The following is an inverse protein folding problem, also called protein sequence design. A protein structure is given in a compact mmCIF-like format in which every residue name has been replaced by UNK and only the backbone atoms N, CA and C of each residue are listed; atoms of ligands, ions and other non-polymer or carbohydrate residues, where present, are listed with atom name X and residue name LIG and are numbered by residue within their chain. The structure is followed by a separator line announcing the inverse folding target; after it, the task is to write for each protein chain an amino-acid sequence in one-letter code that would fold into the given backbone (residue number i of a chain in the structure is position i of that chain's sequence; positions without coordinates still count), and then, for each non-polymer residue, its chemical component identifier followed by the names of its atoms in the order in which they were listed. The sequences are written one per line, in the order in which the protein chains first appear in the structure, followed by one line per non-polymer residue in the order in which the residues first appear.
data_IF_997292221778
#
_entry.id   IF_997292221778
#
_cell.length_a   1.000
_cell.length_b   1.000
_cell.length_c   1.000
_cell.angle_alpha   90.00
_cell.angle_beta   90.00
_cell.angle_gamma   90.00
#
_symmetry.space_group_name_H-M   'P 1'
#
loop_
_entity.id
_entity.type
_entity.pdbx_description
1 polymer ?
#
# COMPACT_ATOMS: atom_id res chain seq x y z
N UNK A 1 -29.95 -15.08 42.56
CA UNK A 1 -30.50 -15.64 41.72
C UNK A 1 -30.86 -14.93 40.62
N UNK A 2 -30.13 -13.75 40.58
CA UNK A 2 -30.07 -12.62 39.08
C UNK A 2 -28.78 -13.13 37.95
N UNK A 3 -27.54 -13.63 38.91
CA UNK A 3 -26.64 -13.47 38.21
C UNK A 3 -26.42 -14.91 36.86
N UNK A 4 -27.28 -15.78 37.05
CA UNK A 4 -27.76 -16.85 36.13
C UNK A 4 -28.53 -15.99 34.62
N UNK A 5 -29.27 -15.35 34.59
CA UNK A 5 -30.12 -14.62 33.72
C UNK A 5 -28.91 -13.65 33.24
N UNK A 6 -28.70 -13.18 33.69
CA UNK A 6 -27.78 -12.12 33.36
C UNK A 6 -26.20 -12.54 32.17
N UNK A 7 -26.02 -13.50 32.56
CA UNK A 7 -24.34 -14.67 32.15
C UNK A 7 -24.98 -14.52 30.98
N UNK A 8 -26.32 -15.03 29.88
CA UNK A 8 -26.30 -14.97 28.74
C UNK A 8 -26.24 -13.95 27.72
N UNK A 9 -27.19 -12.62 28.36
CA UNK A 9 -26.87 -11.39 27.87
C UNK A 9 -25.50 -10.75 27.56
N UNK A 10 -24.72 -10.94 28.76
CA UNK A 10 -23.05 -10.80 29.01
C UNK A 10 -22.49 -11.15 27.72
N UNK A 11 -22.58 -12.44 27.18
CA UNK A 11 -21.89 -13.45 25.94
C UNK A 11 -22.33 -12.83 24.68
N UNK A 12 -23.73 -12.29 24.72
CA UNK A 12 -24.87 -11.95 23.41
C UNK A 12 -23.97 -10.74 22.99
N UNK A 13 -23.81 -9.80 24.11
CA UNK A 13 -22.95 -8.71 23.78
C UNK A 13 -21.35 -8.57 23.23
N UNK A 14 -20.52 -9.65 23.95
CA UNK A 14 -19.09 -10.07 23.76
C UNK A 14 -19.31 -10.43 22.31
N UNK A 15 -19.91 -11.48 21.57
CA UNK A 15 -20.00 -11.60 20.58
C UNK A 15 -20.61 -10.87 19.13
N UNK A 16 -21.37 -10.05 20.05
CA UNK A 16 -21.92 -9.18 18.74
C UNK A 16 -20.13 -8.19 18.85
N UNK A 17 -19.81 -7.59 19.82
CA UNK A 17 -19.17 -6.61 19.72
C UNK A 17 -17.43 -7.66 19.07
N UNK A 18 -17.49 -8.55 19.36
CA UNK A 18 -15.97 -9.36 18.17
C UNK A 18 -16.87 -9.58 16.46
N UNK A 19 -17.78 -9.69 16.87
CA UNK A 19 -18.65 -9.64 15.12
C UNK A 19 -18.39 -8.53 14.46
N UNK A 20 -18.33 -7.05 15.15
CA UNK A 20 -18.55 -5.69 14.71
C UNK A 20 -17.18 -5.73 14.38
N UNK A 21 -16.19 -5.98 15.20
CA UNK A 21 -14.66 -5.96 14.82
C UNK A 21 -14.05 -6.88 13.58
N UNK A 22 -14.40 -8.14 13.98
CA UNK A 22 -14.30 -8.97 12.86
C UNK A 22 -14.86 -8.08 11.35
N UNK A 23 -15.92 -7.61 11.42
CA UNK A 23 -16.76 -6.70 9.88
C UNK A 23 -15.61 -5.63 9.25
N UNK A 24 -15.30 -4.86 10.58
CA UNK A 24 -14.15 -3.46 10.37
C UNK A 24 -12.69 -4.10 9.66
N UNK A 25 -12.99 -5.09 10.16
CA UNK A 25 -11.32 -5.85 9.55
C UNK A 25 -11.41 -6.08 8.33
N UNK A 26 -12.28 -6.74 8.07
CA UNK A 26 -12.96 -7.48 6.60
C UNK A 26 -12.76 -6.26 5.90
N UNK A 27 -13.37 -5.25 5.99
CA UNK A 27 -13.84 -4.43 5.38
C UNK A 27 -12.26 -3.77 4.25
N UNK A 28 -11.26 -3.28 5.34
CA UNK A 28 -9.95 -3.29 5.32
C UNK A 28 -9.81 -4.17 4.07
N UNK A 29 -10.04 -5.46 4.47
CA UNK A 29 -8.78 -6.31 3.40
C UNK A 29 -9.91 -6.34 2.20
N UNK A 30 -11.17 -5.89 2.08
CA UNK A 30 -12.01 -5.93 0.61
C UNK A 30 -11.10 -4.97 -0.25
N UNK A 31 -11.08 -4.01 0.69
CA UNK A 31 -10.27 -2.49 -0.60
C UNK A 31 -9.05 -3.27 -0.58
N UNK A 32 -7.67 -3.79 0.12
CA UNK A 32 -6.80 -4.59 -0.54
C UNK A 32 -7.34 -5.25 -1.84
N UNK A 33 -7.80 -5.98 -1.76
CA UNK A 33 -8.12 -7.05 -2.52
C UNK A 33 -8.37 -6.58 -4.00
N UNK A 34 -9.49 -5.27 -4.04
CA UNK A 34 -9.95 -4.22 -5.19
C UNK A 34 -8.45 -4.42 -5.77
N UNK A 35 -7.68 -3.37 -4.92
CA UNK A 35 -6.43 -2.80 -5.59
C UNK A 35 -5.07 -3.87 -5.82
N UNK A 36 -5.17 -5.12 -5.36
CA UNK A 36 -4.62 -6.34 -5.73
C UNK A 36 -4.55 -6.70 -6.78
N UNK A 37 -5.63 -6.87 -7.71
CA UNK A 37 -6.33 -7.02 -8.97
C UNK A 37 -5.40 -5.77 -9.95
N UNK A 38 -5.01 -4.46 -9.76
CA UNK A 38 -4.88 -3.88 -10.68
C UNK A 38 -3.30 -3.90 -10.33
N UNK A 39 -2.50 -4.32 -9.31
CA UNK A 39 -1.04 -4.56 -9.48
C UNK A 39 -0.87 -6.19 -9.21
N UNK A 40 0.81 -5.61 -10.40
CA UNK A 40 1.12 -7.12 -11.01
C UNK A 40 2.40 -7.58 -10.32
N UNK A 41 3.17 -6.78 -9.59
CA UNK A 41 4.67 -6.56 -9.34
C UNK A 41 4.52 -5.73 -8.33
N UNK A 42 5.01 -5.92 -7.02
CA UNK A 42 6.11 -4.91 -6.07
C UNK A 42 7.26 -4.84 -6.15
N UNK A 43 8.41 -3.85 -6.17
CA UNK A 43 9.87 -4.14 -6.33
C UNK A 43 10.03 -3.25 -5.38
N UNK A 44 11.03 -3.47 -3.96
CA UNK A 44 11.09 -4.62 -3.90
C UNK A 44 9.79 -5.44 -3.46
N UNK A 45 10.09 -6.85 -3.58
CA UNK A 45 8.92 -7.93 -2.64
C UNK A 45 8.77 -7.45 -1.63
N UNK A 46 7.22 -7.58 -0.91
CA UNK A 46 6.99 -7.13 0.47
C UNK A 46 7.94 -8.06 1.13
N UNK A 47 8.15 -7.69 2.99
CA UNK A 47 9.33 -8.44 3.26
C UNK A 47 10.66 -8.82 2.83
N UNK A 48 10.92 -8.08 1.11
CA UNK A 48 12.27 -8.49 0.98
C UNK A 48 13.23 -7.38 1.77
N UNK A 49 14.59 -8.09 1.77
CA UNK A 49 16.17 -7.58 2.00
C UNK A 49 16.64 -7.23 0.86
N UNK A 50 17.31 -5.57 0.84
CA UNK A 50 17.74 -4.84 0.08
C UNK A 50 19.05 -4.24 0.51
N UNK A 51 19.55 -3.56 -0.52
CA UNK A 51 20.73 -2.72 -0.22
C UNK A 51 20.02 -1.22 -0.68
N UNK A 52 20.49 -0.36 0.14
CA UNK A 52 20.14 0.99 0.29
C UNK A 52 20.11 1.93 -1.43
N UNK A 53 20.71 1.22 -2.27
CA UNK A 53 20.25 1.85 -3.75
C UNK A 53 19.84 0.98 -4.39
N UNK A 54 18.72 -0.05 -4.06
CA UNK A 54 17.82 -0.77 -4.56
C UNK A 54 16.56 0.01 -5.28
N UNK A 55 16.31 0.08 -6.33
CA UNK A 55 15.01 -0.11 -6.92
C UNK A 55 13.60 0.14 -6.61
N UNK A 56 13.12 0.87 -6.27
CA UNK A 56 11.52 0.98 -5.50
C UNK A 56 10.56 1.33 -7.15
N UNK A 57 9.79 0.08 -7.01
CA UNK A 57 8.80 0.49 -8.28
C UNK A 57 7.19 -0.44 -8.08
N UNK A 58 6.66 0.01 -8.78
CA UNK A 58 5.19 -0.72 -9.28
C UNK A 58 4.75 -1.25 -10.46
N UNK A 59 4.53 -2.47 -10.72
CA UNK A 59 4.13 -3.04 -12.00
C UNK A 59 2.37 -2.95 -12.19
N UNK A 60 1.89 -2.43 -12.92
CA UNK A 60 0.14 -2.28 -13.13
C UNK A 60 0.03 -3.17 -14.00
N UNK A 61 -1.52 -3.29 -13.85
CA UNK A 61 -2.06 -3.69 -14.70
C UNK A 61 -2.49 -2.69 -15.93
N UNK A 62 -2.74 -3.17 -17.20
CA UNK A 62 -2.75 -2.13 -18.33
C UNK A 62 -3.88 -1.01 -17.73
N UNK A 63 -3.62 0.57 -18.22
CA UNK A 63 -4.48 1.59 -17.63
C UNK A 63 -4.74 2.16 -16.51
N UNK A 64 -3.54 1.17 -15.94
CA UNK A 64 -3.23 1.99 -14.39
C UNK A 64 -1.74 2.68 -14.01
N UNK A 65 -1.63 4.02 -13.82
CA UNK A 65 -0.56 4.93 -13.52
C UNK A 65 -0.74 4.67 -11.81
N UNK A 66 0.82 5.42 -11.31
CA UNK A 66 0.67 5.37 -10.05
C UNK A 66 1.67 6.66 -9.65
N UNK A 67 1.72 6.89 -8.61
CA UNK A 67 2.82 8.00 -7.96
C UNK A 67 3.50 7.22 -6.56
N UNK A 68 4.50 7.74 -5.92
CA UNK A 68 5.31 6.67 -4.94
C UNK A 68 5.49 7.67 -4.27
N UNK A 69 5.24 7.64 -2.55
CA UNK A 69 5.34 7.88 -1.66
C UNK A 69 6.14 6.93 -1.02
N UNK A 70 7.40 7.36 -0.55
CA UNK A 70 8.41 6.66 0.78
C UNK A 70 8.71 7.20 1.53
N UNK A 71 8.81 6.51 2.73
CA UNK A 71 8.29 6.80 4.21
C UNK A 71 7.60 8.29 4.21
N UNK A 72 7.06 8.48 3.82
CA UNK A 72 6.04 9.69 4.02
C UNK A 72 6.19 10.73 2.75
N UNK A 73 7.65 10.56 2.05
CA UNK A 73 8.02 11.26 1.01
C UNK A 73 7.53 11.12 -0.03
N UNK A 74 6.52 12.15 -0.65
CA UNK A 74 5.89 12.31 -1.90
C UNK A 74 7.56 12.16 -3.14
N UNK A 75 7.59 11.11 -4.01
CA UNK A 75 8.54 11.65 -5.00
C UNK A 75 8.19 12.27 -6.01
N UNK A 76 8.90 13.53 -6.54
CA UNK A 76 8.62 14.15 -7.43
C UNK A 76 8.41 13.71 -8.90
N UNK A 77 7.68 13.91 -9.52
CA UNK A 77 7.17 13.51 -10.88
C UNK A 77 8.40 13.30 -11.90
N UNK A 78 9.17 14.14 -12.04
CA UNK A 78 10.27 14.24 -12.70
C UNK A 78 11.95 13.45 -12.36
N UNK A 79 11.64 13.01 -10.71
CA UNK A 79 12.30 12.40 -10.39
C UNK A 79 12.00 10.75 -10.50
N UNK A 80 10.54 10.13 -11.10
CA UNK A 80 10.07 8.76 -11.70
C UNK A 80 10.40 8.56 -12.81
N UNK A 81 10.54 7.15 -12.84
CA UNK A 81 11.28 6.36 -14.35
C UNK A 81 9.65 5.70 -14.62
N UNK A 82 9.27 6.57 -15.51
CA UNK A 82 7.95 5.68 -16.39
C UNK A 82 8.01 4.84 -17.34
N UNK A 83 7.80 3.28 -17.60
CA UNK A 83 8.13 3.06 -18.37
C UNK A 83 6.37 2.75 -18.79
N UNK A 84 5.76 3.19 -20.14
CA UNK A 84 4.16 3.69 -19.86
C UNK A 84 3.64 2.83 -20.74
N UNK A 85 4.81 2.00 -21.53
CA UNK A 85 3.85 0.92 -22.22
C UNK A 85 3.99 -0.48 -21.36
N UNK A 86 4.42 -0.20 -20.23
CA UNK A 86 4.07 -1.52 -19.46
C UNK A 86 3.65 -1.13 -17.82
N UNK A 87 3.28 -0.18 -17.77
CA UNK A 87 2.52 0.45 -16.73
C UNK A 87 3.17 0.20 -15.61
N UNK A 88 4.48 0.82 -15.61
CA UNK A 88 5.04 0.38 -14.59
C UNK A 88 5.82 1.99 -14.08
N UNK A 89 6.38 2.09 -13.14
CA UNK A 89 6.78 3.36 -12.38
C UNK A 89 7.58 3.12 -11.12
N UNK A 90 8.62 3.71 -11.45
CA UNK A 90 10.26 2.99 -10.23
C UNK A 90 11.02 4.55 -10.16
N UNK A 91 11.32 4.43 -8.77
CA UNK A 91 12.09 5.43 -8.52
C UNK A 91 13.35 4.87 -7.79
N UNK A 92 15.18 5.60 -8.07
CA UNK A 92 15.82 5.11 -7.21
C UNK A 92 16.82 6.21 -6.43
N UNK A 93 16.87 6.46 -5.08
CA UNK A 93 17.42 7.43 -4.79
C UNK A 93 18.79 7.38 -5.10
N UNK A 94 19.39 8.71 -4.94
CA UNK A 94 20.45 9.12 -5.32
C UNK A 94 20.98 10.54 -5.34
N UNK A 95 22.28 10.81 -5.38
CA UNK A 95 22.81 12.01 -5.35
C UNK A 95 21.34 13.44 -5.84
N UNK A 96 20.99 14.29 -5.55
CA UNK A 96 20.12 15.06 -6.29
C UNK A 96 18.24 14.72 -6.09
N UNK A 97 18.64 13.64 -5.82
CA UNK A 97 17.11 13.22 -5.36
C UNK A 97 16.49 13.32 -4.06
N UNK A 98 15.15 13.45 -3.88
CA UNK A 98 14.52 14.01 -3.12
C UNK A 98 14.77 12.96 -2.08
N UNK A 99 15.32 11.58 -2.21
CA UNK A 99 15.75 10.60 -1.55
C UNK A 99 17.47 10.29 -1.87
N UNK A 100 18.17 11.00 -1.07
CA UNK A 100 19.75 10.53 -1.49
C UNK A 100 19.97 9.23 -1.24
N UNK A 101 19.23 8.76 -0.32
CA UNK A 101 19.78 7.15 0.31
C UNK A 101 18.81 6.77 1.37
N UNK A 102 18.64 5.36 0.77
CA UNK A 102 17.47 4.79 1.36
C UNK A 102 18.05 4.43 3.27
N UNK A 103 17.19 4.80 3.81
CA UNK A 103 17.68 4.79 5.87
C UNK A 103 18.03 3.19 5.55
N UNK A 104 19.05 2.87 6.63
CA UNK A 104 18.72 1.41 7.07
C UNK A 104 17.44 0.78 7.59
N UNK A 105 16.95 0.11 7.74
CA UNK A 105 15.79 -1.08 8.74
C UNK A 105 14.32 -0.93 7.93
N UNK A 106 13.51 -0.76 8.34
CA UNK A 106 12.25 -0.63 7.45
C UNK A 106 11.93 0.75 6.90
N UNK A 107 11.56 0.50 5.27
CA UNK A 107 11.12 1.24 4.72
C UNK A 107 9.51 0.65 3.98
N UNK A 108 8.74 1.52 4.34
CA UNK A 108 7.50 1.74 3.68
C UNK A 108 7.45 2.52 2.30
N UNK A 109 6.05 1.98 1.26
CA UNK A 109 6.08 2.45 0.19
C UNK A 109 4.75 2.61 0.65
N UNK A 110 4.07 3.84 -0.37
CA UNK A 110 2.82 3.87 -0.70
C UNK A 110 2.55 4.34 -2.23
N UNK A 111 1.76 3.26 -2.63
CA UNK A 111 1.54 3.61 -4.31
C UNK A 111 0.56 4.40 -4.29
N UNK A 112 0.11 5.34 -4.75
CA UNK A 112 -1.11 6.15 -5.34
C UNK A 112 -1.52 5.59 -6.57
N UNK A 113 -2.65 4.55 -6.85
CA UNK A 113 -2.54 4.29 -8.43
C UNK A 113 -3.97 4.81 -9.09
N UNK A 114 -4.15 5.15 -9.70
CA UNK A 114 -5.16 5.22 -10.42
C UNK A 114 -5.69 5.05 -12.21
N UNK A 115 -6.56 4.74 -12.50
CA UNK A 115 -6.81 4.98 -14.07
C UNK A 115 -7.13 6.51 -14.88
N UNK A 116 -5.87 7.16 -15.92
CA UNK A 116 -6.60 8.04 -16.25
C UNK A 116 -7.33 7.75 -17.58
N UNK A 117 -7.31 6.81 -17.82
CA UNK A 117 -8.43 6.40 -19.09
C UNK A 117 -10.08 7.27 -18.41
N UNK A 118 -9.93 6.32 -17.65
CA UNK A 118 -11.38 5.79 -17.00
C UNK A 118 -11.59 7.41 -16.35
N UNK A 119 -10.90 8.72 -16.38
CA UNK A 119 -11.10 9.54 -15.80
C UNK A 119 -10.53 9.95 -14.80
N UNK A 120 -10.18 9.05 -14.10
CA UNK A 120 -9.86 9.45 -12.74
C UNK A 120 -8.35 10.20 -12.86
N UNK A 121 -8.23 10.54 -11.55
CA UNK A 121 -7.12 11.65 -10.99
C UNK A 121 -6.28 10.92 -9.67
N UNK A 122 -5.59 11.70 -9.76
CA UNK A 122 -4.46 11.64 -8.28
C UNK A 122 -5.83 11.73 -6.97
N UNK A 123 -6.57 12.43 -7.27
CA UNK A 123 -7.52 12.60 -5.80
C UNK A 123 -8.38 11.45 -5.81
N UNK A 124 -8.53 10.79 -6.57
CA UNK A 124 -9.13 9.56 -6.75
C UNK A 124 -8.50 8.16 -6.79
N UNK A 125 -7.22 8.11 -6.50
CA UNK A 125 -6.04 7.25 -6.09
C UNK A 125 -6.93 6.36 -5.10
N UNK A 126 -6.61 5.01 -5.08
CA UNK A 126 -6.32 4.13 -4.50
C UNK A 126 -5.17 3.56 -3.90
N UNK A 127 -4.81 3.29 -1.93
CA UNK A 127 -3.61 2.94 -1.88
C UNK A 127 -3.29 1.98 -1.81
N UNK A 128 -1.53 1.54 -2.61
CA UNK A 128 -1.43 0.45 -2.02
C UNK A 128 0.01 0.34 -1.16
N UNK A 129 0.07 -0.33 -0.57
CA UNK A 129 1.16 0.11 0.83
C UNK A 129 1.90 -1.07 0.83
N UNK A 130 3.08 -1.35 1.22
CA UNK A 130 4.28 -2.60 1.18
C UNK A 130 5.50 -1.94 2.08
N UNK A 131 6.28 -2.91 2.72
CA UNK A 131 7.31 -2.59 3.17
C UNK A 131 8.82 -3.53 2.79
N UNK A 132 9.46 -3.37 3.37
CA UNK A 132 10.87 -3.97 3.07
C UNK A 132 11.68 -3.67 3.85
N UNK A 133 13.05 -4.52 4.04
CA UNK A 133 14.36 -4.36 5.12
C UNK A 133 15.37 -3.78 3.90
N UNK A 134 16.29 -2.74 4.57
CA UNK A 134 17.56 -2.45 4.10
C UNK A 134 18.22 -2.76 5.38
N UNK A 135 19.06 -3.50 4.52
CA UNK A 135 20.82 -3.76 5.26
C UNK A 135 21.72 -2.98 4.97
#
# INVERSE_FOLDING_TARGET
MSVRRLLPGALAVLALGVFVYAFTLGRGTTDVVATADAVEQLVPARGAQVLRQAEIGIDLAPEWTALLVVNGVEIPEDQLRRVEAQNQVFFTAGPGMEIEELPAGPVQVTALIWRPVAGETREDADRVQWSFQVV
#
